data_IF_612334514310
#
_entry.id   IF_612334514310
#
_cell.length_a   1.000
_cell.length_b   1.000
_cell.length_c   1.000
_cell.angle_alpha   90.00
_cell.angle_beta   90.00
_cell.angle_gamma   90.00
#
_symmetry.space_group_name_H-M   'P 1'
#
loop_
_entity.id
_entity.type
_entity.pdbx_description
1 polymer ?
#
# COMPACT_ATOMS: atom_id res chain seq x y z
N UNK A 1 -38.54 -57.10 22.27
CA UNK A 1 -38.62 -56.01 23.30
C UNK A 1 -38.12 -55.27 22.07
N UNK A 2 -39.00 -54.52 21.40
CA UNK A 2 -39.74 -53.52 21.71
C UNK A 2 -38.56 -52.33 21.64
N UNK A 3 -38.31 -51.88 20.81
CA UNK A 3 -38.62 -50.22 20.54
C UNK A 3 -37.24 -49.23 20.05
N UNK A 4 -37.37 -48.72 19.52
CA UNK A 4 -38.38 -47.57 18.85
C UNK A 4 -37.90 -46.49 17.32
N UNK A 5 -39.12 -46.53 17.03
CA UNK A 5 -39.04 -45.60 15.83
C UNK A 5 -38.88 -44.56 15.74
N UNK A 6 -37.79 -43.87 15.25
CA UNK A 6 -38.20 -42.54 14.77
C UNK A 6 -37.70 -41.70 13.23
N UNK A 7 -38.48 -42.03 12.81
CA UNK A 7 -37.84 -41.43 11.44
C UNK A 7 -38.35 -39.92 11.57
N UNK A 8 -37.34 -39.17 11.29
CA UNK A 8 -37.66 -37.60 11.57
C UNK A 8 -36.95 -36.89 10.28
N UNK A 9 -38.36 -37.13 9.31
CA UNK A 9 -38.53 -36.52 8.17
C UNK A 9 -38.48 -34.84 8.83
N UNK A 10 -36.92 -33.81 8.62
CA UNK A 10 -36.69 -32.47 8.30
C UNK A 10 -37.44 -32.32 7.30
N UNK A 11 -38.14 -31.78 6.97
CA UNK A 11 -38.82 -30.60 5.85
C UNK A 11 -37.96 -29.73 5.52
N UNK A 12 -37.64 -29.91 4.21
CA UNK A 12 -37.00 -28.39 3.57
C UNK A 12 -37.20 -27.49 3.94
N UNK A 13 -35.97 -26.99 4.58
CA UNK A 13 -35.45 -25.44 4.60
C UNK A 13 -34.67 -25.22 3.93
N UNK A 14 -35.66 -24.29 2.67
CA UNK A 14 -34.30 -23.53 1.14
C UNK A 14 -33.91 -22.35 2.21
N UNK A 15 -32.81 -22.35 2.66
CA UNK A 15 -31.85 -21.31 3.25
C UNK A 15 -32.06 -20.46 1.77
N UNK A 16 -32.87 -19.17 1.59
CA UNK A 16 -32.43 -18.43 0.30
C UNK A 16 -31.23 -17.67 0.90
N UNK A 17 -30.67 -17.96 0.06
CA UNK A 17 -28.85 -17.20 -0.41
C UNK A 17 -29.06 -15.82 -0.34
N UNK A 18 -29.22 -15.01 1.20
CA UNK A 18 -29.04 -13.65 0.93
C UNK A 18 -28.02 -13.01 0.40
N UNK A 19 -28.01 -12.35 -0.35
CA UNK A 19 -27.45 -11.01 -0.36
C UNK A 19 -25.70 -11.42 -1.38
N UNK A 20 -25.78 -11.59 -2.48
CA UNK A 20 -24.65 -11.58 -3.46
C UNK A 20 -24.43 -9.81 -3.40
N UNK A 21 -24.01 -9.19 -2.32
CA UNK A 21 -23.76 -7.43 -2.17
C UNK A 21 -22.10 -7.60 -1.96
N UNK A 22 -21.25 -7.00 -3.25
CA UNK A 22 -20.14 -6.89 -3.33
C UNK A 22 -19.17 -6.41 -4.38
N UNK A 23 -19.44 -5.52 -5.25
CA UNK A 23 -18.61 -5.00 -6.40
C UNK A 23 -17.65 -3.64 -5.82
N UNK A 24 -18.19 -3.22 -4.26
CA UNK A 24 -18.03 -1.29 -3.52
C UNK A 24 -16.56 -2.41 -2.59
N UNK A 25 -16.19 -3.47 -2.38
CA UNK A 25 -14.73 -3.76 -2.11
C UNK A 25 -13.52 -3.29 -2.77
N UNK A 26 -13.92 -3.06 -4.21
CA UNK A 26 -12.55 -3.24 -4.72
C UNK A 26 -12.59 -1.54 -4.88
N UNK A 27 -13.14 -1.00 -4.90
CA UNK A 27 -13.22 0.41 -5.60
C UNK A 27 -12.72 1.39 -3.94
N UNK A 28 -12.77 1.17 -2.87
CA UNK A 28 -12.67 1.65 -1.21
C UNK A 28 -11.01 1.36 -1.27
N UNK A 29 -10.92 -0.20 -1.72
CA UNK A 29 -9.09 -0.11 -1.64
C UNK A 29 -8.63 -0.30 -2.28
N UNK A 30 -9.02 0.25 -3.73
CA UNK A 30 -7.90 1.10 -4.82
C UNK A 30 -8.17 2.50 -4.19
N UNK A 31 -8.80 3.20 -4.26
CA UNK A 31 -8.37 4.41 -3.27
C UNK A 31 -7.63 4.53 -2.24
N UNK A 32 -7.70 3.91 -1.01
CA UNK A 32 -7.25 3.76 -0.30
C UNK A 32 -5.40 3.57 -0.30
N UNK A 33 -5.42 2.97 -1.01
CA UNK A 33 -3.86 2.48 -2.08
C UNK A 33 -3.15 3.71 -3.22
N UNK A 34 -4.34 4.36 -3.82
CA UNK A 34 -3.94 5.75 -4.17
C UNK A 34 -3.47 6.76 -3.31
N UNK A 35 -4.44 7.25 -2.11
CA UNK A 35 -4.15 8.20 -1.07
C UNK A 35 -2.82 7.46 -0.44
N UNK A 36 -2.53 6.75 -0.17
CA UNK A 36 -1.02 6.26 0.62
C UNK A 36 0.19 6.23 -0.56
N UNK A 37 -0.17 5.96 -1.54
CA UNK A 37 1.19 6.13 -2.63
C UNK A 37 1.45 7.80 -2.84
N UNK A 38 -0.14 8.63 -2.97
CA UNK A 38 -0.36 10.11 -2.40
C UNK A 38 0.18 10.91 -1.67
N UNK A 39 0.27 9.98 -0.45
CA UNK A 39 1.10 10.73 0.83
C UNK A 39 2.63 10.29 0.99
N UNK A 40 2.98 8.81 0.55
CA UNK A 40 4.26 8.57 0.71
C UNK A 40 4.79 10.11 -0.39
N UNK A 41 4.09 10.18 -1.90
CA UNK A 41 4.94 10.81 -2.67
C UNK A 41 4.85 12.25 -2.25
N UNK A 42 3.84 12.70 -1.65
CA UNK A 42 3.89 14.41 -0.81
C UNK A 42 5.10 14.47 0.01
N UNK A 43 5.13 13.40 1.02
CA UNK A 43 5.98 13.14 2.38
C UNK A 43 7.34 13.07 1.46
N UNK A 44 8.04 12.24 0.22
CA UNK A 44 9.34 12.98 -0.62
C UNK A 44 9.82 13.94 -1.01
N UNK A 45 8.99 14.66 -1.85
CA UNK A 45 8.40 15.99 -2.35
C UNK A 45 8.81 16.83 -1.22
N UNK A 46 8.46 17.01 0.19
CA UNK A 46 8.67 17.77 1.26
C UNK A 46 9.80 17.30 2.01
N UNK A 47 10.71 16.70 1.86
CA UNK A 47 11.41 16.48 2.89
C UNK A 47 12.78 17.25 2.91
N UNK A 48 12.98 17.54 3.74
CA UNK A 48 13.99 18.54 3.51
C UNK A 48 14.93 18.32 4.90
N UNK A 49 16.62 17.37 4.30
CA UNK A 49 16.68 16.83 5.24
C UNK A 49 16.53 15.39 5.32
N UNK A 50 15.35 14.77 6.11
CA UNK A 50 14.77 13.86 6.40
C UNK A 50 13.62 14.08 7.15
N UNK A 51 12.52 12.95 7.17
CA UNK A 51 11.19 13.10 7.10
C UNK A 51 10.91 13.82 8.56
N UNK A 52 9.86 14.47 8.90
CA UNK A 52 9.54 14.87 10.28
C UNK A 52 8.85 13.89 11.18
N UNK A 53 8.49 14.58 12.44
CA UNK A 53 8.03 13.24 12.78
C UNK A 53 6.64 12.75 12.47
N UNK A 54 5.68 13.84 12.18
CA UNK A 54 4.72 13.46 11.81
C UNK A 54 4.61 12.98 10.80
N UNK A 55 5.39 13.11 9.23
CA UNK A 55 5.87 12.08 8.52
C UNK A 55 6.20 10.79 8.84
N UNK A 56 7.20 10.65 9.26
CA UNK A 56 7.46 9.35 10.25
C UNK A 56 6.16 8.87 10.78
N UNK A 57 5.51 9.10 11.63
CA UNK A 57 4.28 8.25 11.69
C UNK A 57 3.02 7.92 10.70
N UNK A 58 3.20 8.80 9.79
CA UNK A 58 2.02 8.68 8.63
C UNK A 58 2.71 7.10 8.12
N UNK A 59 4.30 7.37 7.87
CA UNK A 59 4.89 6.41 6.49
C UNK A 59 4.76 5.06 7.82
N UNK A 60 4.62 5.13 9.04
CA UNK A 60 4.82 3.95 9.78
C UNK A 60 2.97 3.31 9.96
N UNK A 61 2.07 3.82 10.06
CA UNK A 61 0.75 3.90 9.26
C UNK A 61 0.78 2.86 8.13
N UNK A 62 1.32 3.43 7.29
CA UNK A 62 1.02 2.87 5.93
C UNK A 62 2.03 1.96 5.83
N UNK A 63 3.24 1.78 6.62
CA UNK A 63 4.04 0.32 6.29
C UNK A 63 3.23 -0.29 7.43
N UNK A 64 2.74 0.02 8.67
CA UNK A 64 2.36 -1.02 9.12
C UNK A 64 0.69 -2.04 8.77
N UNK A 65 -0.14 -1.00 7.68
CA UNK A 65 -0.88 -1.63 7.32
C UNK A 65 -0.85 -2.91 6.47
N UNK A 66 -1.19 -4.36 6.60
CA UNK A 66 -1.14 -5.58 6.34
C UNK A 66 -2.12 -5.37 4.71
N UNK A 67 -3.22 -4.87 4.99
CA UNK A 67 -3.70 -4.85 3.60
C UNK A 67 -3.56 -4.36 2.68
N UNK A 68 -2.43 -3.46 2.66
CA UNK A 68 -1.56 -2.94 1.60
C UNK A 68 -0.68 -4.17 0.87
N UNK A 69 -0.49 -3.49 -0.62
CA UNK A 69 -0.04 -4.48 -1.10
C UNK A 69 1.74 -3.99 -0.64
N UNK A 70 2.55 -5.06 -0.48
CA UNK A 70 4.19 -5.30 0.00
C UNK A 70 5.02 -4.27 -0.53
N UNK A 71 4.74 -3.40 -1.66
CA UNK A 71 5.22 -2.19 -2.48
C UNK A 71 4.88 -1.24 -1.65
N UNK A 72 4.25 -0.63 -1.96
CA UNK A 72 3.61 0.02 -1.36
C UNK A 72 4.21 0.43 0.40
N UNK A 73 4.27 -0.87 1.07
CA UNK A 73 4.30 -0.99 2.95
C UNK A 73 6.02 -0.81 2.71
N UNK A 74 7.13 -1.51 1.78
CA UNK A 74 8.32 -1.08 1.42
C UNK A 74 8.99 0.66 1.04
N UNK A 75 8.00 0.70 0.36
CA UNK A 75 8.12 2.54 0.16
C UNK A 75 7.94 3.50 1.24
N UNK A 76 6.90 2.90 2.20
CA UNK A 76 7.24 3.69 3.27
C UNK A 76 8.28 3.90 4.42
N UNK A 77 8.22 2.38 4.45
CA UNK A 77 9.53 1.71 4.95
C UNK A 77 11.19 2.35 4.90
N UNK A 78 11.24 2.23 3.69
CA UNK A 78 12.34 3.46 2.82
C UNK A 78 12.37 5.06 2.95
N UNK A 79 11.28 5.08 3.13
CA UNK A 79 11.04 6.92 3.17
C UNK A 79 11.41 7.25 4.74
N UNK A 80 11.15 6.13 5.53
CA UNK A 80 10.91 6.17 7.07
C UNK A 80 12.66 6.50 7.75
N UNK A 81 13.63 5.94 6.96
CA UNK A 81 14.54 5.53 7.34
C UNK A 81 15.95 6.53 6.24
N UNK A 82 14.94 7.41 5.52
CA UNK A 82 15.98 8.38 5.43
C UNK A 82 16.40 9.21 6.01
N UNK A 83 17.91 9.62 6.33
CA UNK A 83 18.60 10.54 6.74
C UNK A 83 19.04 11.25 6.14
N UNK A 84 19.84 11.22 5.03
CA UNK A 84 20.32 11.53 3.69
C UNK A 84 19.87 11.14 2.69
N UNK A 85 20.21 10.16 2.59
CA UNK A 85 20.14 9.67 1.24
C UNK A 85 18.71 7.95 1.89
N UNK A 86 18.29 6.95 1.15
CA UNK A 86 17.87 5.79 1.39
C UNK A 86 19.03 5.02 1.58
N UNK A 87 18.73 4.03 2.71
CA UNK A 87 20.01 3.11 3.38
C UNK A 87 20.15 1.87 1.88
N UNK A 88 21.32 1.23 2.50
CA UNK A 88 21.54 0.28 1.39
C UNK A 88 20.47 -0.85 1.42
N UNK A 89 19.60 -1.41 2.24
CA UNK A 89 18.76 -2.00 2.40
C UNK A 89 17.50 -1.65 1.31
N UNK A 90 16.63 0.00 1.73
CA UNK A 90 16.21 0.60 1.26
C UNK A 90 16.78 0.63 -0.05
N UNK A 91 17.66 1.13 -0.81
CA UNK A 91 17.97 0.95 -1.99
C UNK A 91 17.88 -0.17 -2.90
N UNK A 92 18.30 -1.32 -2.24
CA UNK A 92 17.78 -2.75 -2.62
C UNK A 92 16.58 -2.83 -2.81
N UNK A 93 15.20 -2.37 -1.97
CA UNK A 93 14.03 -2.55 -1.95
C UNK A 93 13.50 -2.09 -3.07
N UNK A 94 13.84 -0.31 -3.35
CA UNK A 94 13.73 0.25 -4.46
C UNK A 94 13.82 -0.60 -5.91
N UNK A 95 14.98 -0.90 -6.01
CA UNK A 95 15.62 -1.53 -7.19
C UNK A 95 14.57 -3.03 -7.48
N UNK A 96 14.15 -3.55 -6.71
CA UNK A 96 13.34 -4.62 -6.47
C UNK A 96 12.04 -4.60 -6.86
N UNK A 97 11.78 -3.37 -6.76
CA UNK A 97 10.34 -2.62 -7.22
C UNK A 97 10.20 -1.84 -8.42
N UNK A 98 10.99 -1.29 -8.77
CA UNK A 98 11.55 -1.20 -10.28
C UNK A 98 11.76 -1.91 -11.29
N UNK A 99 12.34 -3.28 -10.71
CA UNK A 99 11.98 -4.74 -11.65
C UNK A 99 10.72 -5.76 -11.51
N UNK A 100 9.89 -5.11 -10.75
CA UNK A 100 8.97 -5.96 -10.59
C UNK A 100 7.90 -5.90 -11.66
N UNK A 101 8.10 -6.66 -13.03
CA UNK A 101 6.79 -6.67 -13.66
C UNK A 101 5.12 -6.32 -13.57
N UNK A 102 5.06 -6.78 -12.53
CA UNK A 102 3.67 -6.70 -11.89
C UNK A 102 3.28 -4.82 -11.08
N UNK A 103 4.66 -4.19 -10.83
CA UNK A 103 4.22 -3.38 -10.86
C UNK A 103 3.66 -1.82 -11.05
N UNK A 104 2.85 -0.88 -11.08
CA UNK A 104 2.14 -0.05 -11.66
C UNK A 104 3.66 0.74 -12.07
N UNK A 105 3.38 1.53 -13.45
CA UNK A 105 4.66 2.58 -13.76
C UNK A 105 4.74 3.41 -12.37
N UNK A 106 3.63 4.19 -12.19
CA UNK A 106 3.68 5.17 -11.18
C UNK A 106 4.68 5.25 -9.84
N UNK A 107 4.10 3.42 -9.48
CA UNK A 107 5.13 2.60 -8.12
C UNK A 107 6.64 2.81 -8.90
N UNK A 108 6.76 2.44 -9.75
CA UNK A 108 7.61 2.20 -10.25
C UNK A 108 8.95 3.55 -10.43
N UNK A 109 8.47 4.55 -11.12
CA UNK A 109 8.82 5.60 -10.74
C UNK A 109 9.29 6.85 -9.50
N UNK A 110 8.12 6.46 -8.47
CA UNK A 110 8.18 6.58 -7.13
C UNK A 110 9.82 5.59 -6.44
N UNK A 111 9.50 4.33 -6.78
CA UNK A 111 10.54 3.51 -6.28
C UNK A 111 12.04 4.42 -6.59
N UNK A 112 11.86 4.69 -8.04
CA UNK A 112 13.09 5.35 -8.71
C UNK A 112 13.75 6.20 -8.32
N UNK A 113 12.95 7.59 -7.47
CA UNK A 113 12.61 8.67 -6.90
C UNK A 113 13.32 8.30 -5.60
N UNK A 114 13.05 7.72 -5.00
CA UNK A 114 13.23 7.22 -3.64
C UNK A 114 14.74 6.81 -3.75
N UNK A 115 15.22 6.03 -4.58
CA UNK A 115 16.53 4.89 -4.43
C UNK A 115 17.42 5.75 -4.93
N UNK A 116 17.22 7.14 -5.51
CA UNK A 116 18.26 7.75 -5.96
C UNK A 116 18.20 9.44 -5.26
N UNK A 117 16.91 9.50 -4.15
CA UNK A 117 17.12 10.52 -2.93
C UNK A 117 18.68 10.76 -2.50
N UNK A 118 19.02 12.19 -2.48
CA UNK A 118 20.25 12.67 -1.83
C UNK A 118 19.90 13.61 -1.35
N UNK A 119 19.70 14.19 0.14
CA UNK A 119 19.24 15.60 0.87
C UNK A 119 17.72 15.62 0.41
N UNK A 120 17.57 15.76 -0.64
CA UNK A 120 16.20 16.74 -1.19
C UNK A 120 15.90 15.93 -2.46
N UNK A 121 14.90 15.94 -2.58
CA UNK A 121 14.32 15.87 -4.26
C UNK A 121 14.44 16.38 -5.23
N UNK A 122 14.75 16.59 -6.32
CA UNK A 122 15.21 17.57 -7.03
C UNK A 122 13.99 18.48 -7.66
N UNK A 123 13.96 19.20 -7.99
CA UNK A 123 12.51 20.24 -8.40
C UNK A 123 11.50 19.63 -9.36
N UNK A 124 12.80 19.02 -10.60
CA UNK A 124 12.21 18.18 -11.32
C UNK A 124 11.25 16.59 -10.87
N UNK A 125 11.55 16.42 -9.62
CA UNK A 125 11.22 14.85 -9.37
C UNK A 125 10.17 15.44 -8.49
N UNK A 126 10.07 16.73 -7.71
CA UNK A 126 9.26 17.00 -7.02
C UNK A 126 7.71 17.38 -7.95
N UNK A 127 7.89 18.01 -9.00
CA UNK A 127 7.22 18.14 -10.16
C UNK A 127 6.72 16.97 -10.95
N UNK A 128 7.10 15.91 -11.10
CA UNK A 128 6.69 14.70 -11.72
C UNK A 128 6.46 13.91 -10.04
N UNK A 129 6.34 14.15 -8.86
CA UNK A 129 5.86 13.36 -8.05
C UNK A 129 4.25 13.98 -7.57
N UNK A 130 4.14 15.05 -7.74
CA UNK A 130 2.89 15.66 -8.03
C UNK A 130 2.46 15.74 -9.72
N UNK A 131 2.66 15.33 -10.36
CA UNK A 131 1.59 14.88 -11.36
C UNK A 131 1.68 13.35 -11.39
N UNK A 132 2.35 12.47 -11.12
CA UNK A 132 1.82 11.26 -10.75
C UNK A 132 0.73 10.66 -9.93
N UNK A 133 1.17 11.64 -8.82
CA UNK A 133 0.02 11.48 -7.81
C UNK A 133 -0.65 12.59 -7.46
N UNK A 134 -1.62 13.03 -8.16
CA UNK A 134 -2.17 14.48 -7.56
C UNK A 134 -3.30 14.46 -6.63
#
# INVERSE_FOLDING_TARGET
MEMFMKTMKLRNIGVTFLISLCPLIVTAQDEARIEALREIAQIVASINHFPSAENKAALAQIEGNESYPQGIRMLAATVANISHAANAEGKQSMTMLQNNQRAPDPVKSLAEIIGRFNHMASEQDKAALLALFP
#
